data_IF_470505758931
#
_entry.id   IF_470505758931
#
_cell.length_a   1.000
_cell.length_b   1.000
_cell.length_c   1.000
_cell.angle_alpha   90.00
_cell.angle_beta   90.00
_cell.angle_gamma   90.00
#
_symmetry.space_group_name_H-M   'P 1'
#
loop_
_entity.id
_entity.type
_entity.pdbx_description
1 polymer ?
#
# COMPACT_ATOMS: atom_id res chain seq x y z
N UNK A 1 -3.11 -14.04 -9.83
CA UNK A 1 -4.10 -13.22 -10.00
C UNK A 1 -5.53 -13.53 -8.84
N UNK A 2 -5.16 -12.42 -8.09
CA UNK A 2 -6.20 -12.76 -6.63
C UNK A 2 -7.27 -12.13 -6.85
N UNK A 3 -8.22 -12.99 -7.53
CA UNK A 3 -9.73 -13.08 -7.74
C UNK A 3 -10.70 -13.33 -6.71
N UNK A 4 -11.15 -12.79 -6.33
CA UNK A 4 -12.60 -13.22 -4.95
C UNK A 4 -13.79 -13.76 -6.40
N UNK A 5 -13.01 -15.18 -6.40
CA UNK A 5 -14.24 -15.96 -7.18
C UNK A 5 -15.52 -16.32 -6.25
N UNK A 6 -16.35 -15.86 -6.74
CA UNK A 6 -17.52 -16.43 -5.92
C UNK A 6 -18.32 -17.55 -6.58
N UNK A 7 -17.20 -18.51 -7.25
CA UNK A 7 -17.68 -19.69 -8.06
C UNK A 7 -16.48 -20.54 -6.85
N UNK A 8 -16.64 -21.46 -6.52
CA UNK A 8 -16.43 -23.26 -6.49
C UNK A 8 -15.05 -23.25 -7.36
N UNK A 9 -13.87 -23.55 -6.65
CA UNK A 9 -12.90 -24.83 -6.64
C UNK A 9 -11.89 -24.43 -5.90
N UNK A 10 -12.32 -24.45 -4.57
CA UNK A 10 -10.96 -24.72 -3.65
C UNK A 10 -11.81 -23.68 -2.51
N UNK A 11 -12.63 -24.99 -2.17
CA UNK A 11 -13.45 -24.55 -0.63
C UNK A 11 -12.68 -24.39 0.25
N UNK A 12 -13.01 -23.82 1.05
CA UNK A 12 -11.84 -24.14 2.64
C UNK A 12 -10.65 -22.70 2.73
N UNK A 13 -10.75 -21.63 3.50
CA UNK A 13 -9.91 -21.11 4.28
C UNK A 13 -9.55 -22.59 5.07
N UNK A 14 -8.47 -23.12 4.69
CA UNK A 14 -7.95 -24.32 5.36
C UNK A 14 -7.12 -24.08 6.43
N UNK A 15 -7.13 -24.29 8.14
CA UNK A 15 -6.74 -24.12 8.94
C UNK A 15 -5.87 -25.87 9.28
N UNK A 16 -4.79 -25.86 8.62
CA UNK A 16 -3.86 -27.20 8.65
C UNK A 16 -2.84 -27.16 10.45
N UNK A 17 -3.95 -27.94 10.90
CA UNK A 17 -2.30 -27.98 11.89
C UNK A 17 -0.94 -28.75 11.58
N UNK A 18 0.08 -28.41 12.14
CA UNK A 18 1.18 -28.26 11.40
C UNK A 18 1.64 -30.02 12.16
N UNK A 19 0.88 -29.95 13.42
CA UNK A 19 1.19 -31.14 14.21
C UNK A 19 0.50 -32.17 14.05
N UNK A 20 -0.66 -32.33 12.70
CA UNK A 20 -1.47 -33.37 12.88
C UNK A 20 -1.48 -33.62 10.96
N UNK A 21 -0.42 -33.08 10.32
CA UNK A 21 -0.34 -33.15 8.87
C UNK A 21 0.99 -33.16 8.46
N UNK A 22 1.49 -34.06 7.85
CA UNK A 22 2.98 -33.85 7.04
C UNK A 22 2.74 -32.72 5.96
N UNK A 23 3.40 -31.90 6.20
CA UNK A 23 3.73 -30.83 5.47
C UNK A 23 4.89 -31.17 4.58
N UNK A 24 4.67 -30.85 2.44
CA UNK A 24 5.47 -30.93 2.42
C UNK A 24 7.08 -30.26 2.66
N UNK A 25 8.17 -30.77 2.77
CA UNK A 25 9.34 -29.75 3.42
C UNK A 25 9.46 -28.61 2.75
N UNK A 26 9.09 -27.81 1.41
CA UNK A 26 8.87 -26.23 1.18
C UNK A 26 7.94 -25.28 1.73
N UNK A 27 7.01 -25.85 2.47
CA UNK A 27 6.20 -25.44 3.53
C UNK A 27 5.94 -26.05 5.10
N UNK A 28 7.01 -26.65 5.13
CA UNK A 28 7.46 -26.56 6.72
C UNK A 28 7.81 -25.30 7.63
N UNK A 29 7.09 -24.71 8.62
CA UNK A 29 7.53 -23.50 9.05
C UNK A 29 8.04 -23.84 10.25
N UNK A 30 8.90 -23.37 10.65
CA UNK A 30 10.32 -23.15 12.19
C UNK A 30 9.22 -22.57 13.54
N UNK A 31 8.39 -21.60 12.65
CA UNK A 31 7.62 -21.07 13.97
C UNK A 31 6.05 -20.94 14.04
N UNK A 32 5.64 -21.27 14.84
CA UNK A 32 4.33 -20.79 15.19
C UNK A 32 3.33 -20.08 15.45
N UNK A 33 2.29 -19.19 15.69
CA UNK A 33 1.66 -19.13 14.02
C UNK A 33 1.96 -18.52 13.16
N UNK A 34 2.51 -19.62 12.16
CA UNK A 34 2.59 -19.52 10.52
C UNK A 34 1.31 -18.72 9.68
N UNK A 35 1.66 -17.69 8.39
CA UNK A 35 0.55 -17.35 7.35
C UNK A 35 1.81 -17.81 6.19
N UNK A 36 0.72 -18.56 5.34
CA UNK A 36 1.56 -18.62 4.18
C UNK A 36 0.76 -18.43 3.21
N UNK A 37 0.52 -17.74 2.32
CA UNK A 37 -0.29 -17.11 0.96
C UNK A 37 -0.06 -17.27 -0.48
N UNK A 38 -1.05 -18.39 -0.75
CA UNK A 38 -0.72 -18.76 -1.94
C UNK A 38 -1.49 -17.89 -3.56
N UNK A 39 -0.69 -17.07 -4.15
CA UNK A 39 -2.03 -16.33 -5.31
C UNK A 39 -2.25 -17.63 -6.27
N UNK A 40 -3.68 -17.35 -6.51
CA UNK A 40 -4.01 -17.91 -7.50
C UNK A 40 -3.75 -18.21 -8.31
N UNK A 41 -3.51 -19.49 -9.20
CA UNK A 41 -2.55 -19.38 -10.52
C UNK A 41 -1.30 -19.46 -10.41
N UNK A 42 -0.88 -18.68 -9.52
CA UNK A 42 0.62 -19.09 -9.25
C UNK A 42 1.40 -19.46 -7.69
N UNK A 43 1.10 -21.19 -7.53
CA UNK A 43 1.46 -21.51 -6.30
C UNK A 43 2.94 -21.52 -6.04
N UNK A 44 3.74 -21.67 -7.13
CA UNK A 44 5.30 -21.52 -6.91
C UNK A 44 5.57 -19.86 -6.44
N UNK A 45 4.61 -18.92 -6.46
CA UNK A 45 5.35 -17.68 -5.70
C UNK A 45 4.33 -17.43 -4.30
N UNK A 46 4.41 -18.14 -3.60
CA UNK A 46 4.09 -18.03 -2.19
C UNK A 46 4.75 -17.07 -1.26
N UNK A 47 4.07 -16.46 -0.55
CA UNK A 47 4.60 -15.81 0.35
C UNK A 47 4.56 -15.60 1.68
N UNK A 48 5.38 -15.77 2.59
CA UNK A 48 5.69 -16.00 4.09
C UNK A 48 5.18 -14.47 5.23
N UNK A 49 4.33 -14.79 5.74
CA UNK A 49 3.99 -13.79 6.53
C UNK A 49 5.11 -13.21 7.32
N UNK A 50 5.51 -11.83 7.70
CA UNK A 50 7.07 -11.48 7.92
C UNK A 50 6.84 -12.01 9.50
N UNK A 51 7.88 -12.61 9.62
CA UNK A 51 8.27 -12.59 11.35
C UNK A 51 8.22 -11.78 12.54
N UNK A 52 8.85 -9.98 11.72
CA UNK A 52 9.07 -9.24 12.61
C UNK A 52 7.53 -8.23 12.66
N UNK A 53 6.57 -8.79 12.37
CA UNK A 53 5.27 -8.00 12.21
C UNK A 53 4.55 -8.60 13.20
N UNK A 54 3.71 -7.84 14.13
CA UNK A 54 2.83 -8.39 15.29
C UNK A 54 1.67 -9.63 14.18
N UNK A 55 1.45 -10.49 14.56
CA UNK A 55 0.12 -11.27 14.05
C UNK A 55 -1.22 -10.68 14.37
N UNK A 56 -2.02 -9.91 14.18
CA UNK A 56 -2.90 -8.94 14.41
C UNK A 56 -4.11 -8.87 13.19
N UNK A 57 -5.39 -8.82 13.29
CA UNK A 57 -6.09 -9.01 12.23
C UNK A 57 -5.61 -7.89 11.14
N UNK A 58 -5.07 -6.37 11.28
CA UNK A 58 -4.63 -5.68 10.22
C UNK A 58 -3.28 -5.82 9.76
N UNK A 59 -2.83 -6.61 10.52
CA UNK A 59 -1.59 -6.93 9.93
C UNK A 59 -1.18 -8.15 8.88
N UNK A 60 -2.60 -8.99 9.22
CA UNK A 60 -2.93 -9.93 8.58
C UNK A 60 -3.53 -9.41 7.16
N UNK A 61 -4.33 -8.45 7.19
CA UNK A 61 -5.01 -8.11 5.76
C UNK A 61 -4.35 -7.22 5.21
N UNK A 62 -3.19 -6.54 5.91
CA UNK A 62 -2.40 -5.78 5.19
C UNK A 62 -1.16 -6.53 4.14
N UNK A 63 -1.03 -8.14 4.83
CA UNK A 63 -0.16 -8.84 4.42
C UNK A 63 -0.84 -9.28 2.80
N UNK A 64 -2.09 -9.83 3.31
CA UNK A 64 -3.08 -10.57 2.09
C UNK A 64 -3.27 -9.70 0.85
N UNK A 65 -3.67 -7.76 1.60
CA UNK A 65 -3.52 -6.77 0.35
C UNK A 65 -2.38 -6.41 -0.16
N UNK A 66 -1.08 -6.76 0.03
CA UNK A 66 0.16 -6.87 -0.49
C UNK A 66 0.45 -7.54 -1.49
N UNK A 67 -0.11 -9.01 -0.76
CA UNK A 67 0.17 -9.58 -2.24
C UNK A 67 -1.02 -10.08 -3.50
N UNK A 68 -2.05 -8.86 -3.21
CA UNK A 68 -2.97 -8.48 -4.82
C UNK A 68 -2.32 -7.65 -5.47
N UNK A 69 -3.08 -7.85 -6.96
CA UNK A 69 -2.57 -7.21 -8.20
C UNK A 69 -3.28 -5.31 -7.79
N UNK A 70 -2.37 -4.75 -8.06
CA UNK A 70 -2.47 -2.87 -7.92
C UNK A 70 -4.08 -3.09 -8.10
N UNK A 71 -4.69 -3.29 -9.17
CA UNK A 71 -6.26 -2.64 -9.10
C UNK A 71 -6.98 -3.23 -8.30
N UNK A 72 -6.80 -4.42 -7.84
CA UNK A 72 -7.72 -4.81 -6.89
C UNK A 72 -7.79 -4.21 -5.45
N UNK A 73 -6.27 -4.25 -5.05
CA UNK A 73 -5.93 -3.18 -3.90
C UNK A 73 -6.42 -1.99 -3.87
N UNK A 74 -6.42 -0.64 -5.31
CA UNK A 74 -6.98 0.08 -5.31
C UNK A 74 -8.65 -0.26 -5.37
N UNK A 75 -9.17 -0.72 -5.93
CA UNK A 75 -10.83 -1.26 -5.86
C UNK A 75 -11.10 -1.40 -4.35
N UNK A 76 -10.63 -2.25 -3.93
CA UNK A 76 -10.69 -2.88 -1.98
C UNK A 76 -10.70 -1.19 -1.17
N UNK A 77 -9.44 -0.71 -1.53
CA UNK A 77 -9.15 0.30 -1.07
C UNK A 77 -10.46 1.32 -1.02
N UNK A 78 -11.03 1.77 -2.20
CA UNK A 78 -12.11 2.57 -3.13
C UNK A 78 -13.43 1.70 -2.43
N UNK A 79 -13.51 0.92 -2.34
CA UNK A 79 -15.02 0.32 -2.30
C UNK A 79 -14.91 0.51 -0.06
N UNK A 80 -14.40 -0.06 0.30
CA UNK A 80 -13.95 -0.11 1.67
C UNK A 80 -13.77 1.51 2.56
N UNK A 81 -13.67 2.34 2.24
CA UNK A 81 -13.30 3.54 2.61
C UNK A 81 -14.77 4.18 2.75
N UNK A 82 -15.41 4.92 4.08
CA UNK A 82 -16.27 5.68 4.25
C UNK A 82 -16.01 6.60 4.47
N UNK A 83 -16.83 8.04 3.90
CA UNK A 83 -16.56 9.05 4.23
C UNK A 83 -15.76 9.83 5.75
N UNK A 84 -15.59 8.87 6.05
CA UNK A 84 -15.86 9.20 7.98
C UNK A 84 -13.67 8.52 7.39
N UNK A 85 -13.69 7.37 6.94
CA UNK A 85 -12.22 7.19 6.56
C UNK A 85 -11.38 8.31 5.76
N UNK A 86 -12.02 8.45 5.01
CA UNK A 86 -11.27 9.96 3.53
C UNK A 86 -10.91 10.75 4.40
N UNK A 87 -12.01 11.63 5.28
CA UNK A 87 -11.33 12.59 6.10
C UNK A 87 -10.32 12.26 7.41
N UNK A 88 -10.34 11.42 7.82
CA UNK A 88 -9.47 11.08 8.69
C UNK A 88 -7.95 11.05 7.86
N UNK A 89 -7.86 10.36 6.99
CA UNK A 89 -6.70 9.91 6.08
C UNK A 89 -6.13 11.06 5.55
N UNK A 90 -6.80 12.55 4.95
CA UNK A 90 -6.33 13.49 5.12
C UNK A 90 -6.36 14.34 6.01
N UNK A 91 -6.60 14.34 7.31
CA UNK A 91 -6.09 14.89 8.35
C UNK A 91 -4.69 14.39 8.92
N UNK A 92 -4.49 12.38 8.75
CA UNK A 92 -3.63 12.17 9.11
C UNK A 92 -2.23 12.53 8.02
N UNK A 93 -2.53 12.68 6.90
CA UNK A 93 -1.74 13.32 5.70
C UNK A 93 -1.10 14.45 5.92
N UNK A 94 -2.14 15.48 6.43
CA UNK A 94 -1.81 16.78 6.57
C UNK A 94 -0.85 17.15 7.89
N UNK A 95 -0.71 16.21 9.30
CA UNK A 95 0.14 16.32 9.68
C UNK A 95 0.93 15.54 9.51
N UNK A 96 1.10 14.43 8.60
CA UNK A 96 2.59 14.29 8.02
C UNK A 96 3.16 15.54 7.39
N UNK A 97 2.42 16.32 6.24
CA UNK A 97 3.21 17.10 5.70
C UNK A 97 3.39 17.99 7.00
N UNK A 98 2.67 18.50 7.48
CA UNK A 98 3.12 19.65 8.51
C UNK A 98 4.75 18.76 9.38
N UNK A 99 4.68 17.56 9.76
CA UNK A 99 6.20 16.84 10.10
C UNK A 99 7.47 17.19 9.50
N UNK A 100 7.05 16.64 7.86
CA UNK A 100 8.33 16.90 6.78
C UNK A 100 8.48 17.83 7.11
N UNK A 101 7.50 19.17 6.31
CA UNK A 101 7.71 20.72 6.73
C UNK A 101 9.27 21.02 7.41
N UNK A 102 8.49 21.01 8.98
CA UNK A 102 9.37 21.16 10.17
C UNK A 102 11.02 20.46 9.43
N UNK A 103 10.73 19.22 9.77
CA UNK A 103 11.87 18.79 9.47
C UNK A 103 12.95 19.08 8.01
N UNK A 104 12.56 19.34 7.02
CA UNK A 104 12.61 20.09 5.82
C UNK A 104 13.59 21.62 6.69
N UNK A 105 12.54 21.84 6.91
CA UNK A 105 13.21 23.69 7.91
C UNK A 105 14.49 22.93 8.50
N UNK A 106 14.56 22.36 9.54
CA UNK A 106 15.41 21.79 10.40
C UNK A 106 16.87 21.76 9.53
N UNK A 107 16.52 20.69 8.47
CA UNK A 107 17.13 20.41 7.71
C UNK A 107 17.99 21.31 6.77
N UNK A 108 17.20 22.50 6.35
CA UNK A 108 17.88 23.06 5.57
C UNK A 108 18.68 24.67 6.63
N UNK A 109 18.46 24.87 7.09
CA UNK A 109 19.40 25.23 8.42
C UNK A 109 20.67 25.07 8.79
N UNK A 110 20.45 23.48 9.13
CA UNK A 110 21.59 22.98 9.33
C UNK A 110 22.68 22.85 7.76
N UNK A 111 22.27 22.30 7.10
CA UNK A 111 23.50 22.93 5.87
C UNK A 111 23.67 23.97 5.28
N UNK A 112 23.04 24.91 5.77
CA UNK A 112 23.51 26.19 5.67
C UNK A 112 24.39 26.51 6.89
N UNK A 113 24.53 26.21 7.79
CA UNK A 113 25.38 26.44 8.93
C UNK A 113 26.71 25.11 8.93
N UNK A 114 26.63 24.01 8.11
CA UNK A 114 27.44 22.87 7.76
C UNK A 114 27.50 22.54 6.54
N UNK A 115 28.85 22.76 5.83
CA UNK A 115 28.91 22.98 4.67
C UNK A 115 29.80 21.22 4.01
N UNK A 116 30.02 20.39 5.42
CA UNK A 116 30.92 19.26 5.11
C UNK A 116 30.20 18.18 5.59
N UNK A 117 29.03 18.34 5.08
CA UNK A 117 27.81 17.43 4.44
C UNK A 117 26.45 17.28 3.90
N UNK A 118 27.15 18.40 2.72
CA UNK A 118 26.36 18.90 1.72
C UNK A 118 25.17 17.99 0.79
N UNK A 119 26.26 16.79 0.40
CA UNK A 119 25.61 15.67 -0.16
C UNK A 119 24.64 15.07 0.46
N UNK A 120 24.60 15.01 1.83
CA UNK A 120 23.81 14.12 2.48
C UNK A 120 22.63 14.65 2.75
N UNK A 121 22.46 16.56 3.07
CA UNK A 121 21.96 17.29 3.60
C UNK A 121 20.75 17.18 2.01
N UNK A 122 21.79 17.39 0.81
CA UNK A 122 20.75 17.69 -0.44
C UNK A 122 19.80 16.10 -0.66
N UNK A 123 20.46 15.38 -0.61
CA UNK A 123 19.55 13.49 -0.06
C UNK A 123 18.24 14.12 0.36
N UNK A 124 18.32 14.36 1.74
CA UNK A 124 17.60 14.64 2.63
C UNK A 124 16.30 15.64 1.92
N UNK A 125 16.91 16.06 1.33
CA UNK A 125 15.92 17.81 1.33
C UNK A 125 15.06 16.95 -0.31
N UNK A 126 15.85 16.65 -0.93
CA UNK A 126 15.35 16.27 -2.07
C UNK A 126 13.86 14.64 -1.98
N UNK A 127 14.83 14.17 -0.82
CA UNK A 127 13.86 13.16 0.15
C UNK A 127 12.26 13.61 0.50
N UNK A 128 12.52 14.36 1.18
CA UNK A 128 11.03 15.35 2.28
C UNK A 128 10.26 16.26 0.93
N UNK A 129 11.11 16.38 -0.22
CA UNK A 129 10.41 16.83 -0.95
C UNK A 129 9.42 15.82 -1.91
N UNK A 130 10.06 14.91 -2.30
CA UNK A 130 9.20 13.73 -2.74
C UNK A 130 7.97 13.38 -2.00
N UNK A 131 8.34 13.35 -0.67
CA UNK A 131 7.83 12.71 0.70
C UNK A 131 6.22 13.85 0.37
N UNK A 132 6.50 15.30 0.29
CA UNK A 132 5.45 16.47 0.64
C UNK A 132 4.56 16.20 -0.93
N UNK A 133 5.38 16.35 -2.28
CA UNK A 133 4.90 15.85 -2.83
C UNK A 133 3.58 14.31 -2.96
N UNK A 134 4.00 13.57 -2.63
CA UNK A 134 3.21 12.31 -2.65
C UNK A 134 2.16 12.31 -1.39
N UNK A 135 2.09 13.06 -0.43
CA UNK A 135 1.46 13.18 0.23
C UNK A 135 0.28 14.33 -0.12
N UNK A 136 0.70 15.47 -0.98
CA UNK A 136 -0.15 16.29 -1.27
C UNK A 136 -1.08 15.72 -2.37
N UNK A 137 -0.53 14.95 -3.43
CA UNK A 137 -1.01 14.24 -4.36
C UNK A 137 -2.27 12.74 -3.81
N UNK A 138 -1.73 12.26 -2.57
CA UNK A 138 -3.17 11.45 -2.17
C UNK A 138 -4.17 12.09 -1.26
N UNK A 139 -3.65 13.47 -1.12
CA UNK A 139 -4.70 14.37 -0.61
C UNK A 139 -5.78 14.54 -1.60
N UNK A 140 -4.83 15.16 -2.44
CA UNK A 140 -6.38 15.39 -3.97
C UNK A 140 -6.72 14.14 -4.58
N UNK A 141 -6.16 13.06 -4.76
CA UNK A 141 -6.71 11.65 -4.72
C UNK A 141 -8.25 11.74 -3.86
N UNK A 142 -7.82 11.59 -2.81
CA UNK A 142 -9.16 11.46 -1.75
C UNK A 142 -10.21 13.01 -1.47
N UNK A 143 -10.08 13.77 -2.24
CA UNK A 143 -10.68 14.82 -1.95
C UNK A 143 -11.39 14.20 -3.40
N UNK A 144 -10.79 13.94 -4.78
CA UNK A 144 -11.56 13.71 -5.92
C UNK A 144 -12.38 12.11 -5.62
N UNK A 145 -12.29 11.22 -4.63
CA UNK A 145 -13.03 10.00 -4.15
C UNK A 145 -14.46 10.44 -3.18
N UNK A 146 -13.99 11.44 -2.61
CA UNK A 146 -14.83 12.23 -1.96
C UNK A 146 -16.52 12.75 -2.42
N UNK A 147 -16.42 13.30 -3.85
CA UNK A 147 -16.90 13.74 -5.33
C UNK A 147 -17.37 12.09 -5.91
N UNK A 148 -16.88 11.13 -5.91
CA UNK A 148 -17.43 9.95 -6.61
C UNK A 148 -18.53 9.32 -5.25
N UNK A 149 -19.68 8.69 -5.60
CA UNK A 149 -20.52 8.18 -5.14
C UNK A 149 -20.03 6.46 -4.89
N UNK A 150 -20.55 5.96 -3.54
CA UNK A 150 -19.99 4.22 -3.89
C UNK A 150 -20.61 3.76 -4.24
N UNK A 151 -22.05 4.08 -4.91
CA UNK A 151 -22.85 3.47 -5.79
C UNK A 151 -22.20 3.16 -7.39
N UNK A 152 -21.50 4.72 -7.76
CA UNK A 152 -21.03 4.63 -8.62
C UNK A 152 -19.68 3.75 -8.90
N UNK A 153 -18.76 3.55 -7.50
CA UNK A 153 -17.75 2.51 -7.63
C UNK A 153 -18.00 1.28 -7.92
N UNK A 154 -19.10 0.67 -7.20
CA UNK A 154 -19.84 -0.41 -7.16
C UNK A 154 -20.24 -1.06 -8.49
N UNK A 155 -20.75 -0.45 -9.47
CA UNK A 155 -21.36 -0.80 -10.91
C UNK A 155 -20.32 -0.52 -12.11
N UNK A 156 -19.49 -0.33 -12.23
CA UNK A 156 -18.61 -0.23 -13.47
C UNK A 156 -17.26 -0.48 -13.45
N UNK A 157 -16.78 -1.30 -14.38
CA UNK A 157 -15.14 -1.65 -14.49
C UNK A 157 -14.68 -0.74 -15.16
N UNK A 158 -15.48 0.41 -16.36
CA UNK A 158 -15.16 1.31 -17.31
C UNK A 158 -13.87 2.15 -16.65
N UNK A 159 -14.56 2.18 -14.65
CA UNK A 159 -14.47 3.79 -14.23
C UNK A 159 -13.18 3.09 -13.49
N UNK A 160 -12.84 2.21 -12.96
CA UNK A 160 -11.66 1.46 -12.95
C UNK A 160 -10.35 1.99 -13.57
N UNK A 161 -10.76 1.94 -14.42
CA UNK A 161 -9.75 1.77 -16.08
C UNK A 161 -9.14 3.53 -15.68
N UNK A 162 -10.57 4.52 -16.10
CA UNK A 162 -10.94 5.88 -16.19
C UNK A 162 -9.97 6.57 -14.67
N UNK A 163 -9.94 6.09 -13.58
CA UNK A 163 -9.38 6.63 -12.30
C UNK A 163 -7.93 5.93 -12.40
N UNK A 164 -7.83 4.84 -12.84
CA UNK A 164 -6.42 4.08 -12.84
C UNK A 164 -5.84 4.80 -13.99
N UNK A 165 -6.15 5.50 -15.12
CA UNK A 165 -5.87 6.21 -16.05
C UNK A 165 -4.90 7.43 -15.16
N UNK A 166 -6.16 8.23 -14.78
CA UNK A 166 -5.52 9.52 -13.84
C UNK A 166 -4.74 9.43 -12.19
N UNK A 167 -4.67 7.95 -12.18
CA UNK A 167 -3.80 7.70 -11.36
C UNK A 167 -2.09 7.74 -11.66
N UNK A 168 -2.45 6.91 -12.73
CA UNK A 168 -1.11 6.68 -13.63
C UNK A 168 -0.73 7.67 -14.25
N UNK A 169 -1.42 8.43 -14.43
CA UNK A 169 -0.51 9.59 -15.26
C UNK A 169 -0.51 10.70 -13.98
N UNK A 170 -0.45 10.31 -13.00
CA UNK A 170 -0.18 11.76 -11.62
C UNK A 170 0.84 10.92 -11.11
N UNK A 171 1.05 9.61 -11.14
CA UNK A 171 2.26 8.79 -10.91
C UNK A 171 3.01 8.81 -11.73
N UNK A 172 3.17 9.35 -12.83
CA UNK A 172 3.87 9.59 -13.77
C UNK A 172 4.27 11.03 -13.44
N UNK A 173 4.08 12.15 -13.31
CA UNK A 173 4.17 13.76 -12.82
C UNK A 173 5.07 13.76 -11.56
N UNK A 174 4.77 12.95 -10.91
CA UNK A 174 5.87 12.73 -9.70
C UNK A 174 7.29 12.36 -9.71
N UNK A 175 7.54 11.66 -10.81
CA UNK A 175 9.01 10.92 -11.24
C UNK A 175 8.76 11.56 -13.25
N UNK A 176 9.28 12.57 -13.42
CA UNK A 176 10.10 12.76 -14.86
C UNK A 176 10.71 12.20 -15.20
N UNK A 177 11.62 11.56 -13.81
CA UNK A 177 13.17 11.42 -14.60
C UNK A 177 13.59 9.36 -13.85
N UNK A 178 12.99 8.57 -13.97
CA UNK A 178 13.45 7.66 -13.93
C UNK A 178 13.72 6.49 -14.97
N UNK A 179 14.18 6.48 -16.22
CA UNK A 179 14.15 6.02 -17.57
C UNK A 179 15.53 6.65 -18.00
N UNK A 180 16.98 6.09 -17.14
CA UNK A 180 17.70 5.90 -18.37
C UNK A 180 18.27 4.35 -17.51
#
# INVERSE_FOLDING_TARGET
MCYISSNRLMNSSSFSYVSQNELPWQYRMDRLPSLLFFPAGRRSSSALFPRNIPFSVSSVIAFVLSQCQRDLRLRIALTSCSMHCIRRNVADLRHRQNRIRRQLAVVRKVSAEYNFQVITFEKMIIMYGNELRLTQATIELLYSLQVLSKEMIKQETLWLVELYIRLRAFLLSLHPTSFV
#
